data_IF_747819299290
#
_entry.id   IF_747819299290
#
_cell.length_a   1.000
_cell.length_b   1.000
_cell.length_c   1.000
_cell.angle_alpha   90.00
_cell.angle_beta   90.00
_cell.angle_gamma   90.00
#
_symmetry.space_group_name_H-M   'P 1'
#
loop_
_entity.id
_entity.type
_entity.pdbx_description
1 polymer ?
#
# COMPACT_ATOMS: atom_id res chain seq x y z
N UNK A 1 -10.68 4.67 -1.73
CA UNK A 1 -11.03 6.33 -1.77
C UNK A 1 -12.65 6.21 -2.39
N UNK A 2 -13.13 7.34 -2.23
CA UNK A 2 -14.34 7.93 -2.92
C UNK A 2 -13.96 8.34 -4.37
N UNK A 3 -14.17 7.02 -4.84
CA UNK A 3 -13.88 7.27 -6.19
C UNK A 3 -15.04 7.50 -7.26
N UNK A 4 -16.53 7.70 -6.73
CA UNK A 4 -17.75 8.29 -7.34
C UNK A 4 -17.45 10.06 -7.24
N UNK A 5 -17.14 10.57 -6.43
CA UNK A 5 -16.38 11.52 -5.78
C UNK A 5 -15.80 12.09 -6.20
N UNK A 6 -14.47 11.33 -7.67
CA UNK A 6 -13.18 11.70 -7.73
C UNK A 6 -12.14 11.86 -6.77
N UNK A 7 -12.06 11.24 -5.85
CA UNK A 7 -11.09 11.17 -4.91
C UNK A 7 -10.25 9.86 -5.02
N UNK A 8 -8.60 10.27 -5.27
CA UNK A 8 -7.65 9.13 -5.39
C UNK A 8 -6.98 9.02 -3.84
N UNK A 9 -6.54 7.77 -3.62
CA UNK A 9 -5.52 7.67 -2.20
C UNK A 9 -3.75 8.87 -2.23
N UNK A 10 -3.68 9.24 -1.79
CA UNK A 10 -2.53 10.09 -1.68
C UNK A 10 -1.61 9.92 -0.25
N UNK A 11 -2.10 8.99 0.54
CA UNK A 11 -1.16 8.61 1.61
C UNK A 11 -2.19 7.11 2.56
N UNK A 12 -0.89 6.57 2.85
CA UNK A 12 -1.09 5.30 3.77
C UNK A 12 -0.52 5.78 5.03
N UNK A 13 -1.33 4.52 6.16
CA UNK A 13 -1.05 4.32 7.75
C UNK A 13 -1.41 2.79 7.50
N UNK A 14 -0.45 2.35 8.32
CA UNK A 14 -0.58 0.81 8.71
C UNK A 14 -0.70 0.66 10.18
N UNK A 15 -1.89 0.24 10.66
CA UNK A 15 -2.49 0.01 11.80
C UNK A 15 -3.01 -1.61 12.58
N UNK A 16 -2.43 -1.77 13.44
CA UNK A 16 -3.00 -2.90 14.52
C UNK A 16 -3.84 -2.45 15.38
N UNK A 17 -5.38 -3.03 14.92
CA UNK A 17 -6.44 -2.44 15.95
C UNK A 17 -7.23 -3.88 16.77
N UNK A 18 -7.20 -4.27 18.07
CA UNK A 18 -7.80 -5.25 18.37
C UNK A 18 -7.14 -6.49 17.65
N UNK A 19 -5.66 -6.32 17.52
CA UNK A 19 -5.05 -7.70 16.95
C UNK A 19 -5.16 -7.72 15.56
N UNK A 20 -5.86 -6.49 14.34
CA UNK A 20 -6.04 -6.83 13.27
C UNK A 20 -5.39 -5.98 12.43
N UNK A 21 -4.59 -6.58 11.79
CA UNK A 21 -3.94 -5.32 10.64
C UNK A 21 -4.37 -4.65 9.34
N UNK A 22 -4.69 -3.59 9.63
CA UNK A 22 -5.36 -2.59 8.38
C UNK A 22 -5.23 -1.64 8.17
N UNK A 23 -5.52 -1.06 6.80
CA UNK A 23 -4.74 0.09 5.85
C UNK A 23 -5.62 1.32 6.56
N UNK A 24 -5.13 2.61 6.81
CA UNK A 24 -5.54 3.94 6.72
C UNK A 24 -5.41 4.43 5.70
N UNK A 25 -6.62 5.30 5.05
CA UNK A 25 -5.69 6.01 4.05
C UNK A 25 -6.12 7.54 3.76
N UNK A 26 -5.46 8.17 3.19
CA UNK A 26 -5.70 9.60 2.80
C UNK A 26 -5.95 9.52 1.20
N UNK A 27 -7.46 10.00 1.50
CA UNK A 27 -7.63 10.15 0.17
C UNK A 27 -7.80 11.90 0.08
N UNK A 28 -7.67 12.08 -1.50
CA UNK A 28 -7.92 13.87 -1.93
C UNK A 28 -8.59 13.76 -3.18
N UNK A 29 -9.29 14.61 -4.23
CA UNK A 29 -9.74 15.54 -5.37
C UNK A 29 -8.70 15.14 -6.50
N UNK A 30 -9.26 14.08 -7.35
CA UNK A 30 -7.96 14.23 -8.46
C UNK A 30 -8.18 15.64 -9.16
N UNK A 31 -6.92 16.62 -9.78
CA UNK A 31 -7.20 17.22 -10.32
C UNK A 31 -6.66 17.23 -11.95
N UNK A 32 -6.42 18.07 -12.51
CA UNK A 32 -5.62 18.20 -13.83
C UNK A 32 -4.10 17.61 -13.69
N UNK A 33 -4.02 16.66 -14.25
CA UNK A 33 -2.33 16.19 -14.84
C UNK A 33 -1.96 15.53 -13.32
N UNK A 34 -2.98 14.32 -13.07
CA UNK A 34 -2.30 14.12 -11.79
C UNK A 34 -2.01 14.60 -10.28
N UNK A 35 -2.58 15.84 -10.41
CA UNK A 35 -2.48 17.10 -8.84
C UNK A 35 -3.69 16.74 -8.52
N UNK A 36 -3.42 16.86 -6.85
CA UNK A 36 -4.37 16.97 -6.29
C UNK A 36 -5.23 18.06 -5.79
N UNK A 37 -6.25 17.97 -4.66
CA UNK A 37 -7.10 19.45 -4.20
C UNK A 37 -6.74 18.61 -3.08
N UNK A 38 -5.03 19.24 -2.21
CA UNK A 38 -4.84 18.54 -0.92
C UNK A 38 -5.60 19.39 -0.17
N UNK A 39 -6.19 21.00 -0.16
CA UNK A 39 -6.67 21.46 0.72
C UNK A 39 -8.22 20.36 1.34
N UNK A 40 -9.16 19.84 0.20
CA UNK A 40 -9.77 18.62 0.91
C UNK A 40 -9.34 17.27 1.04
N UNK A 41 -7.78 17.09 1.15
CA UNK A 41 -7.52 15.93 2.04
C UNK A 41 -8.58 15.16 3.27
N UNK A 42 -8.85 13.57 3.14
CA UNK A 42 -9.41 13.01 4.29
C UNK A 42 -8.87 12.14 4.51
N UNK A 43 -8.87 11.82 5.51
CA UNK A 43 -8.26 10.34 6.50
C UNK A 43 -9.43 9.36 6.35
N UNK A 44 -9.52 8.44 5.41
CA UNK A 44 -10.81 7.48 5.71
C UNK A 44 -10.11 6.31 6.33
N UNK A 45 -10.88 6.03 7.67
CA UNK A 45 -10.68 4.55 7.97
C UNK A 45 -11.60 3.73 8.01
N UNK A 46 -11.07 2.57 7.85
CA UNK A 46 -12.08 1.84 7.17
C UNK A 46 -12.87 1.03 8.68
N UNK A 47 -14.15 1.12 8.55
CA UNK A 47 -15.18 0.80 10.04
C UNK A 47 -14.81 -0.59 9.67
N UNK A 48 -14.45 -0.86 10.82
CA UNK A 48 -14.05 -2.17 11.34
C UNK A 48 -15.18 -2.98 11.48
N UNK A 49 -15.74 -3.53 10.25
CA UNK A 49 -17.08 -4.63 10.53
C UNK A 49 -16.38 -5.96 11.10
N UNK A 50 -16.74 -6.14 12.61
CA UNK A 50 -16.48 -7.66 13.05
C UNK A 50 -17.74 -8.41 12.37
N UNK A 51 -17.14 -8.98 11.42
CA UNK A 51 -17.99 -10.19 10.87
C UNK A 51 -18.73 -10.77 11.63
N UNK A 52 -19.53 -10.96 11.55
CA UNK A 52 -20.20 -12.94 11.67
C UNK A 52 -19.59 -13.61 11.20
N UNK A 53 -19.46 -14.78 11.71
CA UNK A 53 -18.88 -15.73 11.01
C UNK A 53 -18.80 -16.12 9.72
N UNK A 54 -18.95 -15.83 9.03
CA UNK A 54 -19.35 -15.98 7.39
C UNK A 54 -18.39 -15.07 6.55
N UNK A 55 -17.86 -14.04 6.75
CA UNK A 55 -17.20 -13.06 5.57
C UNK A 55 -15.53 -13.28 5.89
N UNK A 56 -14.92 -13.28 4.99
CA UNK A 56 -13.50 -13.87 5.19
C UNK A 56 -12.60 -12.75 5.05
N UNK A 57 -12.80 -11.73 6.18
CA UNK A 57 -11.68 -10.83 6.37
C UNK A 57 -11.43 -10.06 7.70
N UNK A 58 -11.49 -10.96 8.81
CA UNK A 58 -10.55 -10.80 9.72
C UNK A 58 -9.32 -11.78 9.79
N UNK A 59 -8.88 -11.17 9.78
CA UNK A 59 -6.81 -11.65 9.92
C UNK A 59 -6.41 -11.46 11.02
N UNK A 60 -6.51 -13.06 11.53
CA UNK A 60 -5.84 -12.98 12.81
C UNK A 60 -4.14 -13.21 12.74
N UNK A 61 -3.93 -12.71 14.37
CA UNK A 61 -1.91 -12.40 13.57
C UNK A 61 -1.29 -13.64 14.30
N UNK A 62 -1.99 -14.93 14.79
CA UNK A 62 -1.01 -15.99 15.76
C UNK A 62 0.34 -15.93 15.40
N UNK A 63 0.02 -16.87 13.56
CA UNK A 63 1.17 -17.35 12.59
C UNK A 63 1.23 -16.79 11.64
N UNK A 64 1.55 -15.52 10.80
CA UNK A 64 0.77 -14.83 9.55
C UNK A 64 2.31 -15.16 8.71
N UNK A 65 2.44 -15.58 7.96
CA UNK A 65 3.59 -15.03 6.80
C UNK A 65 2.72 -14.06 5.83
N UNK A 66 3.36 -12.96 6.06
CA UNK A 66 3.36 -11.86 4.94
C UNK A 66 4.00 -11.81 3.89
N UNK A 67 3.70 -11.87 2.53
CA UNK A 67 4.24 -11.13 1.57
C UNK A 67 4.26 -9.91 1.74
N UNK A 68 6.02 -9.69 1.65
CA UNK A 68 6.49 -8.12 1.15
C UNK A 68 6.09 -7.66 -0.40
N UNK A 69 5.57 -7.01 -0.31
CA UNK A 69 5.49 -6.47 -2.19
C UNK A 69 5.14 -4.82 -1.86
N UNK A 70 5.91 -4.58 -2.81
CA UNK A 70 5.22 -3.07 -3.84
C UNK A 70 4.55 -3.55 -4.82
N UNK A 71 3.54 -2.58 -5.82
CA UNK A 71 2.33 -3.14 -6.69
C UNK A 71 2.73 -1.49 -7.54
N UNK A 72 2.75 -1.41 -8.72
CA UNK A 72 2.63 -0.33 -9.08
C UNK A 72 1.16 -0.84 -10.13
N UNK A 73 0.43 0.15 -9.97
CA UNK A 73 -0.85 0.43 -10.85
C UNK A 73 -1.09 0.01 -12.31
N UNK A 74 -1.58 -0.40 -12.99
CA UNK A 74 -0.79 0.06 -14.49
C UNK A 74 -1.16 1.15 -15.05
N UNK A 75 -0.48 1.57 -16.19
CA UNK A 75 -0.09 2.42 -16.78
C UNK A 75 -2.00 3.75 -16.96
N UNK A 76 -1.80 5.18 -16.77
CA UNK A 76 -2.70 6.03 -16.85
C UNK A 76 -3.84 5.45 -15.95
N UNK A 77 -3.80 4.24 -14.63
CA UNK A 77 -4.55 4.69 -13.78
C UNK A 77 -3.77 5.65 -12.63
N UNK A 78 -4.69 5.46 -11.77
CA UNK A 78 -4.27 5.81 -10.00
C UNK A 78 -4.84 4.86 -8.94
N UNK A 79 -4.26 4.45 -8.06
CA UNK A 79 -4.47 3.62 -6.85
C UNK A 79 -5.35 4.77 -6.37
N UNK A 80 -6.69 3.81 -6.18
CA UNK A 80 -7.99 4.20 -5.65
C UNK A 80 -8.40 2.84 -4.29
N UNK A 81 -7.66 2.01 -3.96
CA UNK A 81 -7.75 1.32 -3.01
C UNK A 81 -6.86 0.42 -2.83
N UNK A 82 -6.61 -0.01 -1.79
CA UNK A 82 -5.56 -0.76 -1.12
C UNK A 82 -6.00 -2.04 0.30
N UNK A 83 -6.00 -3.37 -0.30
CA UNK A 83 -6.60 -4.29 1.17
C UNK A 83 -5.48 -5.53 1.12
N UNK A 84 -5.96 -6.18 2.17
CA UNK A 84 -5.41 -7.55 2.32
C UNK A 84 -5.95 -8.46 2.22
N UNK A 85 -5.58 -9.80 1.55
CA UNK A 85 -6.22 -10.83 0.86
C UNK A 85 -4.84 -12.27 1.10
N UNK A 86 -5.71 -13.00 1.21
CA UNK A 86 -5.03 -14.47 1.29
C UNK A 86 -4.63 -14.54 0.09
N UNK A 87 -3.53 -15.39 -0.69
CA UNK A 87 -3.17 -15.82 -1.56
C UNK A 87 -3.24 -17.40 -2.17
N UNK A 88 -2.70 -18.48 -3.09
CA UNK A 88 -3.25 -19.38 -3.57
C UNK A 88 -2.30 -20.31 -1.90
N UNK A 89 -1.62 -19.71 -1.14
CA UNK A 89 -0.94 -20.92 -0.47
C UNK A 89 -1.21 -20.71 1.06
N UNK A 90 -2.25 -19.68 0.95
CA UNK A 90 -2.99 -19.23 2.41
C UNK A 90 -1.79 -18.11 2.75
N UNK A 91 -1.14 -17.33 2.36
CA UNK A 91 0.06 -16.78 3.30
C UNK A 91 -0.72 -14.87 2.86
N UNK A 92 -0.82 -14.31 3.88
CA UNK A 92 -1.27 -13.17 3.84
C UNK A 92 -0.79 -12.38 2.64
N UNK A 93 -0.87 -11.51 2.21
CA UNK A 93 -0.70 -10.57 0.87
C UNK A 93 -1.75 -9.23 0.81
N UNK A 94 -1.01 -8.56 0.04
CA UNK A 94 -1.72 -6.91 -0.30
C UNK A 94 -2.52 -6.90 -1.84
N UNK A 95 -3.53 -6.47 -2.22
CA UNK A 95 -4.13 -6.22 -3.46
C UNK A 95 -4.27 -4.65 -3.47
N UNK A 96 -4.62 -4.16 -4.73
CA UNK A 96 -4.98 -2.71 -5.15
C UNK A 96 -5.93 -2.54 -5.79
N UNK A 97 -6.65 -1.78 -5.42
CA UNK A 97 -7.48 -1.44 -6.90
C UNK A 97 -6.76 -0.16 -7.36
N UNK A 98 -7.25 -0.14 -8.35
CA UNK A 98 -7.13 1.00 -9.68
C UNK A 98 -7.97 1.35 -10.55
N UNK A 99 -7.85 2.31 -10.76
CA UNK A 99 -9.08 3.48 -11.73
C UNK A 99 -8.24 4.18 -13.02
N UNK A 100 -8.76 3.51 -13.77
CA UNK A 100 -7.74 4.75 -15.16
C UNK A 100 -8.34 6.41 -14.74
N UNK A 101 -7.53 7.20 -15.52
CA UNK A 101 -8.06 8.51 -15.77
C UNK A 101 -8.68 8.72 -17.12
N UNK A 102 -9.97 9.14 -17.39
CA UNK A 102 -10.59 9.32 -18.76
C UNK A 102 -9.73 10.67 -19.37
N UNK A 103 -9.21 11.98 -18.46
CA UNK A 103 -9.03 12.83 -19.07
C UNK A 103 -8.15 13.47 -18.19
N UNK A 104 -7.09 13.77 -18.65
CA UNK A 104 -5.85 14.33 -17.94
C UNK A 104 -5.61 15.97 -17.48
N UNK A 105 -6.44 16.44 -18.32
CA UNK A 105 -7.58 18.11 -18.65
C UNK A 105 -7.88 17.86 -17.34
N UNK A 106 -8.68 17.07 -16.83
CA UNK A 106 -9.79 17.56 -15.98
C UNK A 106 -10.02 16.58 -14.63
N UNK A 107 -9.02 15.27 -14.86
CA UNK A 107 -8.82 14.31 -13.73
C UNK A 107 -9.70 13.71 -13.34
N UNK A 108 -11.14 13.48 -14.63
CA UNK A 108 -11.77 12.78 -14.17
C UNK A 108 -11.38 10.88 -14.38
N UNK A 109 -11.87 10.34 -13.68
CA UNK A 109 -11.98 8.82 -13.18
C UNK A 109 -13.11 7.99 -14.32
N UNK A 110 -12.48 6.98 -14.75
CA UNK A 110 -13.06 6.10 -15.05
C UNK A 110 -13.41 4.78 -13.88
N UNK A 111 -14.81 4.86 -12.92
CA UNK A 111 -15.15 4.10 -12.29
C UNK A 111 -15.68 2.92 -12.57
N UNK A 112 -16.09 2.81 -13.99
CA UNK A 112 -16.39 1.64 -14.65
C UNK A 112 -15.24 0.83 -14.76
N UNK A 113 -14.38 1.31 -15.32
CA UNK A 113 -13.31 0.58 -15.69
C UNK A 113 -12.50 0.51 -14.54
N UNK A 114 -12.73 0.30 -13.44
CA UNK A 114 -11.85 0.43 -12.10
C UNK A 114 -11.56 -1.09 -11.95
N UNK A 115 -10.32 -1.75 -11.49
CA UNK A 115 -9.94 -2.79 -11.21
C UNK A 115 -9.31 -2.96 -10.06
N UNK A 116 -9.43 -4.21 -9.50
CA UNK A 116 -8.52 -4.99 -8.42
C UNK A 116 -7.29 -5.67 -9.01
N UNK A 117 -6.17 -5.45 -8.68
CA UNK A 117 -4.90 -5.82 -8.98
C UNK A 117 -4.20 -7.07 -8.06
N UNK A 118 -3.37 -7.67 -8.17
CA UNK A 118 -2.45 -8.57 -7.44
C UNK A 118 -1.33 -9.14 -8.64
N UNK A 119 -0.03 -9.43 -7.73
CA UNK A 119 0.91 -10.07 -8.55
C UNK A 119 1.43 -11.35 -8.02
N UNK A 120 1.52 -12.39 -8.75
CA UNK A 120 2.05 -13.69 -8.22
C UNK A 120 3.40 -13.87 -7.86
N UNK A 121 3.92 -13.76 -6.36
CA UNK A 121 5.24 -13.61 -6.26
C UNK A 121 5.28 -15.52 -5.56
N UNK A 122 6.68 -16.46 -6.01
CA UNK A 122 6.62 -17.49 -5.32
C UNK A 122 7.64 -17.03 -4.46
N UNK A 123 7.10 -17.29 -3.14
CA UNK A 123 8.03 -16.38 -2.00
C UNK A 123 9.55 -17.55 -1.83
N UNK A 124 10.31 -16.91 -2.59
CA UNK A 124 12.21 -17.71 -2.77
C UNK A 124 12.22 -18.17 -0.89
N UNK A 125 12.32 -17.32 -0.38
CA UNK A 125 12.40 -17.56 0.78
C UNK A 125 11.37 -16.92 2.16
N UNK A 126 10.95 -17.65 3.40
CA UNK A 126 10.55 -16.90 4.58
C UNK A 126 11.17 -16.62 5.57
N UNK A 127 11.72 -15.23 6.01
CA UNK A 127 12.45 -14.77 6.86
C UNK A 127 11.46 -15.26 8.20
N UNK A 128 11.94 -15.27 9.59
CA UNK A 128 11.70 -15.97 10.40
C UNK A 128 12.82 -14.93 11.98
N UNK A 129 11.87 -14.42 13.41
CA UNK A 129 12.72 -13.83 13.83
C UNK A 129 12.92 -15.25 14.53
N UNK A 130 14.53 -15.20 15.18
CA UNK A 130 14.90 -15.42 16.31
C UNK A 130 14.10 -15.15 17.83
N UNK A 131 13.84 -16.37 18.46
CA UNK A 131 13.27 -16.46 20.01
C UNK A 131 13.64 -14.90 21.06
N UNK A 132 14.73 -14.89 20.72
CA UNK A 132 15.38 -14.06 21.52
C UNK A 132 15.88 -12.61 20.52
N UNK A 133 14.81 -12.13 19.94
CA UNK A 133 14.72 -10.87 19.42
C UNK A 133 14.19 -9.58 19.76
N UNK A 134 15.58 -8.69 19.62
CA UNK A 134 15.18 -7.44 20.57
C UNK A 134 13.63 -6.24 19.96
N UNK A 135 13.29 -5.50 20.89
CA UNK A 135 12.22 -4.52 20.56
C UNK A 135 13.02 -3.53 19.82
N UNK A 136 12.72 -3.02 18.69
CA UNK A 136 13.32 -2.26 17.63
C UNK A 136 13.63 -1.04 18.70
N UNK A 137 13.16 -0.39 19.60
CA UNK A 137 13.54 0.95 20.14
C UNK A 137 14.69 0.52 20.93
N UNK A 138 15.03 -0.44 21.43
CA UNK A 138 16.62 -1.20 22.46
C UNK A 138 17.62 -1.41 20.87
N UNK A 139 17.42 -0.83 20.24
CA UNK A 139 18.89 -1.43 18.63
C UNK A 139 19.05 0.07 18.93
N UNK A 140 20.74 -0.07 18.91
CA UNK A 140 21.20 0.79 18.49
C UNK A 140 20.97 1.25 17.52
N UNK A 141 21.05 0.46 16.00
CA UNK A 141 20.85 0.53 14.71
C UNK A 141 19.57 1.50 14.14
N UNK A 142 19.70 2.26 13.40
CA UNK A 142 18.24 2.76 12.33
C UNK A 142 17.97 1.58 12.01
N UNK A 143 16.62 1.33 11.96
CA UNK A 143 16.30 0.37 10.89
C UNK A 143 16.21 1.02 9.32
N UNK A 144 16.31 -0.13 8.23
CA UNK A 144 16.47 0.45 6.82
C UNK A 144 15.46 -0.83 6.39
N UNK A 145 14.93 -0.40 5.35
CA UNK A 145 14.57 -1.73 4.37
C UNK A 145 15.40 -3.19 3.97
N UNK A 146 14.69 -3.64 4.53
CA UNK A 146 16.03 -5.39 4.43
C UNK A 146 15.40 -6.47 3.86
N UNK A 147 13.91 -6.14 3.72
CA UNK A 147 13.31 -7.19 2.08
C UNK A 147 13.13 -6.80 1.12
N UNK A 148 13.31 -7.58 0.06
CA UNK A 148 12.81 -7.28 -1.28
C UNK A 148 11.09 -7.97 -1.44
N UNK A 149 11.30 -7.42 -2.68
CA UNK A 149 9.60 -7.47 -3.13
C UNK A 149 9.75 -9.06 -3.46
N UNK A 150 8.25 -9.78 -3.14
CA UNK A 150 8.19 -10.79 -2.86
C UNK A 150 8.29 -12.25 -2.28
N UNK A 151 9.54 -11.39 -1.15
CA UNK A 151 9.70 -12.46 0.39
C UNK A 151 8.68 -12.60 0.73
N UNK A 152 8.78 -13.47 1.96
CA UNK A 152 8.13 -13.80 2.91
C UNK A 152 8.28 -13.35 4.26
N UNK A 153 7.47 -13.01 5.10
CA UNK A 153 7.83 -12.73 6.46
C UNK A 153 7.12 -13.30 7.15
N UNK A 154 7.47 -14.28 8.17
CA UNK A 154 6.77 -15.04 9.59
C UNK A 154 6.76 -13.78 10.22
N UNK A 155 5.10 -13.35 10.84
CA UNK A 155 4.97 -12.80 12.14
C UNK A 155 4.64 -13.36 12.82
N UNK A 156 5.28 -12.71 14.46
CA UNK A 156 4.54 -13.72 15.62
C UNK A 156 4.45 -12.88 16.61
N UNK A 157 3.30 -12.97 17.54
CA UNK A 157 3.02 -12.38 18.30
C UNK A 157 3.98 -13.19 19.63
N UNK A 158 4.68 -12.08 20.53
CA UNK A 158 5.47 -11.92 21.56
C UNK A 158 4.72 -11.32 23.13
N UNK A 159 4.36 -11.81 23.91
CA UNK A 159 3.66 -11.16 24.86
C UNK A 159 2.22 -10.39 24.13
N UNK A 160 2.56 -8.75 24.64
CA UNK A 160 1.15 -8.68 24.15
C UNK A 160 1.52 -7.97 22.69
N UNK A 161 2.49 -7.95 21.76
CA UNK A 161 3.14 -7.74 20.91
C UNK A 161 3.13 -8.21 20.02
N UNK A 162 3.06 -7.62 18.53
CA UNK A 162 2.99 -8.39 17.23
C UNK A 162 4.48 -8.03 16.80
N UNK A 163 5.14 -8.88 16.26
CA UNK A 163 6.95 -8.91 16.05
C UNK A 163 6.66 -9.06 14.58
N UNK A 164 7.04 -8.15 13.21
CA UNK A 164 7.96 -6.96 13.34
C UNK A 164 6.59 -6.08 14.24
N UNK A 165 7.18 -4.88 14.81
CA UNK A 165 6.00 -4.05 15.04
C UNK A 165 5.45 -3.25 13.93
N UNK A 166 4.41 -2.56 14.08
CA UNK A 166 3.76 -2.10 12.82
C UNK A 166 4.18 -0.46 13.47
N UNK A 167 4.42 -0.05 11.97
CA UNK A 167 5.10 1.41 11.46
C UNK A 167 3.74 2.28 11.76
N UNK A 168 3.58 3.05 12.60
CA UNK A 168 2.16 3.69 12.76
C UNK A 168 2.22 5.48 11.66
N UNK A 169 3.58 5.43 11.18
CA UNK A 169 3.54 6.68 10.96
C UNK A 169 3.29 6.95 9.39
N UNK A 170 2.30 8.19 9.23
CA UNK A 170 1.66 8.58 7.86
C UNK A 170 2.67 8.82 6.82
N UNK A 171 2.57 7.85 5.69
CA UNK A 171 3.59 7.90 4.09
C UNK A 171 2.55 8.98 3.58
N UNK A 172 3.04 10.06 3.67
CA UNK A 172 2.06 10.79 2.37
C UNK A 172 3.45 11.33 1.49
N UNK A 173 3.66 11.51 0.04
CA UNK A 173 4.77 12.16 -0.45
C UNK A 173 4.43 14.00 -0.32
N UNK A 174 5.52 14.32 -0.14
CA UNK A 174 5.78 15.95 -0.31
C UNK A 174 6.12 16.26 -1.53
N UNK A 175 5.72 17.05 -2.45
CA UNK A 175 4.28 17.58 -2.45
C UNK A 175 3.30 16.61 -2.64
N UNK A 176 2.39 16.67 -2.05
CA UNK A 176 1.07 15.91 -2.03
C UNK A 176 0.44 15.61 -3.23
N UNK A 177 0.37 13.92 -3.85
CA UNK A 177 0.04 14.13 -5.29
C UNK A 177 -0.75 12.49 -5.00
N UNK A 178 -1.14 12.31 -6.33
CA UNK A 178 -1.84 10.61 -6.43
C UNK A 178 -0.92 10.05 -6.58
N UNK A 179 -1.03 8.55 -5.49
CA UNK A 179 -0.12 7.36 -6.20
C UNK A 179 -0.39 6.32 -6.76
N UNK A 180 0.67 6.32 -7.61
CA UNK A 180 0.76 4.96 -8.83
C UNK A 180 1.31 3.96 -8.50
N UNK A 181 1.13 3.44 -7.10
CA UNK A 181 1.35 2.56 -6.17
C UNK A 181 1.45 2.77 -4.81
N UNK A 182 1.38 1.36 -4.30
CA UNK A 182 1.34 0.66 -2.86
C UNK A 182 2.09 -0.61 -2.25
N UNK A 183 2.77 -0.50 -1.05
CA UNK A 183 3.36 -1.60 -0.96
C UNK A 183 3.03 -1.72 0.34
N UNK A 184 3.76 -3.01 1.24
CA UNK A 184 4.22 -3.47 2.15
C UNK A 184 5.74 -4.14 2.85
N UNK A 185 6.29 -3.13 3.69
CA UNK A 185 8.12 -4.09 3.52
C UNK A 185 7.99 -3.94 4.74
N UNK A 186 9.71 -5.04 5.81
CA UNK A 186 9.76 -5.13 6.81
C UNK A 186 11.04 -3.75 6.56
N UNK A 187 11.69 -2.69 7.85
CA UNK A 187 13.03 -2.38 8.24
C UNK A 187 13.05 -3.00 9.30
N UNK A 188 14.70 -3.25 9.10
CA UNK A 188 15.59 -4.20 10.48
C UNK A 188 16.76 -3.86 10.06
N UNK A 189 17.54 -4.90 11.26
CA UNK A 189 18.64 -5.26 11.20
C UNK A 189 18.59 -6.65 11.88
N UNK A 190 19.49 -7.35 11.87
CA UNK A 190 19.71 -8.68 12.38
C UNK A 190 19.36 -8.85 13.85
N UNK A 191 18.98 -9.72 14.45
CA UNK A 191 18.65 -9.62 15.93
C UNK A 191 17.27 -8.21 16.61
N UNK A 192 17.35 -7.21 15.74
CA UNK A 192 16.18 -6.38 15.87
C UNK A 192 14.83 -6.79 15.50
N UNK A 193 13.69 -6.50 15.80
CA UNK A 193 12.17 -6.76 15.61
C UNK A 193 12.09 -5.97 14.73
N UNK A 194 12.48 -5.06 14.15
CA UNK A 194 12.41 -3.90 13.33
C UNK A 194 10.64 -3.53 13.00
N UNK A 195 10.34 -3.21 11.98
CA UNK A 195 9.12 -2.55 11.43
C UNK A 195 8.25 -3.12 9.98
N UNK A 196 7.32 -3.16 10.38
CA UNK A 196 6.44 -3.57 9.46
C UNK A 196 6.12 -2.27 8.95
N UNK A 197 6.74 -1.73 8.09
CA UNK A 197 6.03 0.02 7.51
C UNK A 197 5.42 -0.30 5.82
N UNK A 198 4.30 0.86 5.73
CA UNK A 198 3.95 0.82 4.09
C UNK A 198 4.64 1.85 3.16
N UNK A 199 4.63 1.15 1.75
CA UNK A 199 5.23 1.92 1.57
C UNK A 199 4.79 2.61 0.15
N UNK A 200 4.91 4.14 -0.56
CA UNK A 200 3.78 4.47 -1.11
C UNK A 200 4.71 4.73 -2.25
N UNK A 201 4.46 4.48 -3.39
CA UNK A 201 4.77 4.60 -4.87
C UNK A 201 4.19 5.88 -5.60
N UNK A 202 4.96 7.28 -6.22
CA UNK A 202 4.67 8.22 -6.80
C UNK A 202 4.12 8.21 -8.15
N UNK A 203 3.88 8.96 -8.81
CA UNK A 203 3.90 8.78 -10.58
C UNK A 203 5.16 9.49 -10.66
N UNK A 204 5.18 9.25 -12.04
CA UNK A 204 6.72 9.33 -12.90
C UNK A 204 6.32 10.02 -14.36
N UNK A 205 7.20 10.38 -15.01
CA UNK A 205 6.63 11.52 -16.15
C UNK A 205 6.37 10.23 -17.05
N UNK A 206 7.24 9.00 -16.76
CA UNK A 206 6.96 7.98 -17.86
C UNK A 206 5.49 7.29 -17.49
N UNK A 207 4.94 7.45 -16.57
CA UNK A 207 4.32 6.73 -16.11
C UNK A 207 2.87 7.24 -16.48
N UNK A 208 2.69 8.52 -17.23
CA UNK A 208 1.60 9.71 -17.46
C UNK A 208 1.46 9.86 -19.25
N UNK A 209 2.76 9.11 -19.33
CA UNK A 209 2.56 9.81 -21.02
C UNK A 209 1.77 9.32 -21.83
N UNK A 210 0.84 8.45 -22.09
CA UNK A 210 -0.50 8.16 -22.66
C UNK A 210 -1.72 8.86 -22.57
N UNK A 211 -1.68 9.31 -21.08
CA UNK A 211 -3.11 10.52 -21.27
C UNK A 211 -3.15 11.73 -21.83
N UNK A 212 -2.41 12.06 -22.42
CA UNK A 212 -2.36 13.59 -23.05
C UNK A 212 -1.84 14.09 -24.24
N UNK A 213 -1.73 13.05 -25.14
CA UNK A 213 -0.94 13.57 -26.47
C UNK A 213 -1.96 12.89 -27.30
N UNK A 214 -2.60 14.01 -28.43
CA UNK A 214 -3.18 14.55 -29.77
C UNK A 214 -2.08 14.40 -30.29
N UNK A 215 -0.86 13.58 -31.15
CA UNK A 215 0.51 13.74 -31.23
C UNK A 215 0.00 14.67 -32.61
N UNK A 216 0.74 15.83 -32.22
CA UNK A 216 1.08 17.22 -33.14
C UNK A 216 2.70 17.34 -33.37
N UNK A 217 3.48 15.88 -33.41
CA UNK A 217 5.10 16.35 -33.43
C UNK A 217 4.97 17.44 -34.82
N UNK A 218 4.82 18.45 -34.78
CA UNK A 218 5.18 19.31 -35.78
C UNK A 218 6.45 19.43 -36.01
N UNK A 219 7.68 18.51 -36.57
CA UNK A 219 8.89 18.83 -37.20
C UNK A 219 8.92 19.95 -37.58
N UNK A 220 9.04 21.17 -37.41
CA UNK A 220 9.50 22.51 -37.99
C UNK A 220 11.15 22.06 -38.26
N UNK A 221 11.96 21.71 -39.41
CA UNK A 221 12.99 21.51 -39.92
C UNK A 221 12.92 22.62 -40.80
#
# INVERSE_FOLDING_TARGET
>A
SDIANGKVIVGLQLLAKDGVLTFKILEAPLLPHFHVNASEKKWKELEYIRSSPDNKTVVEPHHWKLMMKELTVPENTVLTGIGFRYDGKNQLDIQLKYTPVLNASTGELDVLASGWMTERHDAQRTKEFDKNVQIPTSCEVNSFPDMMNGQCLLMKKVSNDIIPFIETQEVVPEPMMALSGAGITHKGHDNCGGYLAPVALTLSDYYTRSVGHEREFTLNI
#
